data_IF_012282586926
#
_entry.id   IF_012282586926
#
_cell.length_a   1.000
_cell.length_b   1.000
_cell.length_c   1.000
_cell.angle_alpha   90.00
_cell.angle_beta   90.00
_cell.angle_gamma   90.00
#
_symmetry.space_group_name_H-M   'P 1'
#
loop_
_entity.id
_entity.type
_entity.pdbx_description
1 polymer ?
#
# COMPACT_ATOMS: atom_id res chain seq x y z
N UNK A 1 6.49 -5.67 -18.14
CA UNK A 1 6.31 -5.73 -16.30
C UNK A 1 5.56 -4.47 -15.86
N UNK A 2 4.59 -4.82 -15.28
CA UNK A 2 3.80 -3.71 -13.69
C UNK A 2 4.44 -3.35 -12.76
N UNK A 3 4.73 -2.55 -12.47
CA UNK A 3 4.70 -2.36 -10.74
C UNK A 3 4.02 -2.24 -9.62
N UNK A 4 2.87 -3.01 -8.97
CA UNK A 4 2.23 -2.81 -7.56
C UNK A 4 2.78 -2.49 -6.68
N UNK A 5 2.27 -1.13 -6.07
CA UNK A 5 2.71 -0.65 -4.33
C UNK A 5 1.76 -1.00 -3.76
N UNK A 6 1.17 -1.55 -2.68
CA UNK A 6 0.24 -1.82 -1.50
C UNK A 6 0.62 -0.64 -0.43
N UNK A 7 0.14 0.13 0.21
CA UNK A 7 0.31 0.37 1.05
C UNK A 7 -0.92 0.65 2.11
N UNK A 8 -0.82 0.58 3.43
CA UNK A 8 -1.70 0.77 4.47
C UNK A 8 -1.55 1.84 4.84
N UNK A 9 -2.52 2.44 5.23
CA UNK A 9 -2.48 3.93 5.81
C UNK A 9 -1.59 3.59 7.54
N UNK A 10 -1.05 4.89 7.22
CA UNK A 10 0.26 4.34 8.65
C UNK A 10 -1.50 5.00 10.28
N UNK A 11 -0.35 4.64 11.60
CA UNK A 11 -0.92 4.91 12.72
C UNK A 11 -1.89 5.98 12.73
N UNK A 12 -3.32 5.46 13.29
CA UNK A 12 -4.37 6.47 13.18
C UNK A 12 -4.67 7.02 14.60
N UNK A 13 -5.06 8.02 15.06
CA UNK A 13 -5.11 8.63 16.49
C UNK A 13 -6.60 7.86 16.26
N UNK A 14 -7.04 7.38 18.01
CA UNK A 14 -8.56 7.02 18.57
C UNK A 14 -9.39 7.93 19.71
N UNK A 15 -8.31 9.43 19.46
CA UNK A 15 -8.14 9.88 21.15
C UNK A 15 -9.60 10.65 20.82
N UNK A 16 -10.11 11.22 19.59
CA UNK A 16 -11.05 11.82 19.31
C UNK A 16 -12.81 11.21 19.21
N UNK A 17 -13.58 10.74 20.09
CA UNK A 17 -14.53 10.65 19.86
C UNK A 17 -15.75 11.47 19.39
N UNK A 18 -15.35 12.65 19.21
CA UNK A 18 -16.44 13.46 18.38
C UNK A 18 -16.36 12.99 16.79
N UNK A 19 -15.16 12.43 15.98
CA UNK A 19 -15.18 12.65 14.79
C UNK A 19 -15.23 11.26 14.19
N UNK A 20 -15.82 11.03 13.35
CA UNK A 20 -16.25 9.84 12.63
C UNK A 20 -14.94 9.23 12.36
N UNK A 21 -15.42 7.70 12.08
CA UNK A 21 -14.18 6.97 11.44
C UNK A 21 -13.06 7.68 10.58
N UNK A 22 -13.91 7.82 9.69
CA UNK A 22 -13.22 8.30 8.43
C UNK A 22 -12.37 9.76 8.40
N UNK A 23 -12.82 10.50 9.48
CA UNK A 23 -12.50 12.00 10.00
C UNK A 23 -11.23 11.70 10.74
N UNK A 24 -10.88 10.43 11.31
CA UNK A 24 -9.40 10.13 12.31
C UNK A 24 -8.18 10.40 11.15
N UNK A 25 -7.52 11.36 11.28
CA UNK A 25 -5.99 11.44 11.02
C UNK A 25 -5.07 10.48 11.38
N UNK A 26 -3.57 10.82 11.44
CA UNK A 26 -2.45 10.15 11.67
C UNK A 26 -2.47 10.53 13.36
N UNK A 27 -1.56 9.53 14.06
CA UNK A 27 -1.38 10.03 14.88
C UNK A 27 0.50 10.44 15.09
N UNK A 28 1.19 11.03 16.23
CA UNK A 28 2.52 11.09 15.60
C UNK A 28 3.36 9.65 15.49
N UNK A 29 3.21 8.74 15.67
CA UNK A 29 3.97 7.54 15.67
C UNK A 29 3.84 7.41 14.27
N UNK A 30 2.25 7.29 14.03
CA UNK A 30 2.16 7.20 12.13
C UNK A 30 2.78 8.39 11.67
N UNK A 31 3.10 9.40 11.57
CA UNK A 31 4.26 10.24 10.92
C UNK A 31 4.98 10.08 11.33
N UNK A 32 5.97 9.59 12.26
CA UNK A 32 7.42 9.01 12.25
C UNK A 32 7.48 8.07 10.96
N UNK A 33 6.70 7.08 11.64
CA UNK A 33 6.81 5.83 10.25
C UNK A 33 6.93 5.75 8.52
N UNK A 34 6.11 6.94 8.60
CA UNK A 34 5.07 7.02 6.83
C UNK A 34 6.88 7.93 6.51
N UNK A 35 7.61 8.59 7.36
CA UNK A 35 8.68 9.78 7.03
C UNK A 35 9.47 8.43 7.35
N UNK A 36 10.05 7.05 7.73
CA UNK A 36 10.91 6.41 7.94
C UNK A 36 10.75 5.33 6.17
N UNK A 37 9.52 5.08 5.90
CA UNK A 37 8.85 4.53 5.03
C UNK A 37 9.31 5.39 3.36
N UNK A 38 8.57 6.86 3.40
CA UNK A 38 9.38 7.62 2.39
C UNK A 38 10.85 7.12 2.49
N UNK A 39 11.76 7.41 3.23
CA UNK A 39 13.17 7.36 3.14
C UNK A 39 13.88 5.66 2.08
N UNK A 40 13.00 5.21 2.94
CA UNK A 40 12.88 3.38 2.36
C UNK A 40 12.45 3.56 0.68
N UNK A 41 11.63 4.22 0.49
CA UNK A 41 11.07 3.83 -0.99
C UNK A 41 12.02 4.85 -1.98
N UNK A 42 12.38 5.63 -1.48
CA UNK A 42 13.61 6.52 -2.41
C UNK A 42 14.82 6.22 -2.18
N UNK A 43 15.18 5.25 -1.05
CA UNK A 43 16.84 4.78 -1.96
C UNK A 43 16.30 3.31 -2.47
N UNK A 44 15.25 2.95 -2.38
CA UNK A 44 14.70 1.63 -3.84
C UNK A 44 14.19 2.02 -4.74
N UNK A 45 14.15 3.50 -4.72
CA UNK A 45 13.80 3.95 -6.23
C UNK A 45 12.41 3.56 -6.70
N UNK A 46 11.20 3.76 -5.76
CA UNK A 46 9.79 3.42 -5.90
C UNK A 46 9.08 4.49 -6.04
N UNK A 47 9.16 4.93 -7.09
CA UNK A 47 7.97 6.29 -7.76
C UNK A 47 6.91 5.60 -8.72
N UNK A 48 5.93 5.48 -8.09
CA UNK A 48 4.77 5.21 -8.53
C UNK A 48 3.70 6.10 -10.06
N UNK A 49 3.69 5.94 -10.79
CA UNK A 49 3.29 7.09 -12.18
C UNK A 49 1.79 7.60 -11.59
N UNK A 50 0.93 6.53 -10.83
CA UNK A 50 -0.08 6.68 -10.58
C UNK A 50 -0.49 6.57 -8.87
N UNK A 51 -1.64 7.45 -8.32
CA UNK A 51 -1.38 6.71 -7.07
C UNK A 51 -3.29 6.84 -6.76
N UNK A 52 -3.89 5.72 -6.59
CA UNK A 52 -5.20 5.61 -5.79
C UNK A 52 -5.05 5.53 -4.38
N UNK A 53 -5.97 6.27 -3.54
CA UNK A 53 -6.04 6.90 -2.71
C UNK A 53 -7.61 6.60 -1.79
N UNK A 54 -7.70 6.61 -0.76
CA UNK A 54 -8.66 6.25 -0.17
C UNK A 54 -9.22 7.57 0.71
N UNK A 55 -10.32 8.04 0.35
CA UNK A 55 -10.81 9.55 0.90
C UNK A 55 -10.97 9.56 2.13
N UNK A 56 -10.24 8.36 2.92
CA UNK A 56 -10.45 8.50 4.48
C UNK A 56 -9.02 9.58 4.60
N UNK A 57 -9.21 10.53 5.76
CA UNK A 57 -8.22 11.52 5.95
C UNK A 57 -6.97 10.73 6.08
N UNK A 58 -6.71 9.32 7.37
CA UNK A 58 -5.91 8.65 7.40
C UNK A 58 -4.63 8.38 6.24
N UNK A 59 -5.26 7.99 5.20
CA UNK A 59 -5.03 7.29 4.12
C UNK A 59 -4.46 8.71 3.12
N UNK A 60 -5.27 10.05 3.36
CA UNK A 60 -4.46 11.25 2.33
C UNK A 60 -3.44 11.53 3.39
N UNK A 61 -3.15 11.98 4.74
CA UNK A 61 -2.15 12.23 5.41
C UNK A 61 -1.11 11.34 5.32
N UNK A 62 -1.23 10.23 4.70
CA UNK A 62 -0.31 8.79 4.83
C UNK A 62 0.26 8.79 3.57
N UNK A 63 -0.30 9.95 2.60
CA UNK A 63 -0.27 10.15 1.15
C UNK A 63 0.76 11.28 1.37
N UNK A 64 0.28 12.21 1.92
CA UNK A 64 0.74 13.41 1.92
C UNK A 64 2.68 13.53 2.54
N UNK A 65 2.34 12.73 3.44
CA UNK A 65 3.53 12.68 4.47
C UNK A 65 4.66 12.03 3.29
N UNK A 66 4.34 11.32 2.29
CA UNK A 66 5.65 10.51 1.29
C UNK A 66 5.63 11.87 0.46
N UNK A 67 5.70 13.16 0.59
CA UNK A 67 6.17 14.07 -0.21
C UNK A 67 6.99 14.25 0.63
N UNK A 68 8.05 15.36 -0.84
CA UNK A 68 8.26 15.34 -2.12
C UNK A 68 8.59 14.42 -3.05
N UNK A 69 7.70 14.26 -3.73
CA UNK A 69 8.20 13.42 -4.90
C UNK A 69 8.90 14.26 -5.58
N UNK A 70 9.56 12.94 -6.82
CA UNK A 70 10.84 13.66 -7.46
C UNK A 70 9.77 14.12 -8.85
N UNK A 71 9.09 12.70 -9.12
CA UNK A 71 7.89 13.26 -10.33
C UNK A 71 6.43 12.69 -9.49
N UNK A 72 5.76 13.76 -9.49
CA UNK A 72 4.56 13.99 -8.76
C UNK A 72 3.84 13.08 -9.66
N UNK A 73 3.12 11.84 -8.93
CA UNK A 73 2.24 10.91 -9.39
C UNK A 73 0.88 11.47 -9.85
N UNK A 74 0.22 11.07 -10.75
CA UNK A 74 -1.11 11.01 -10.95
C UNK A 74 -1.62 10.66 -9.62
N UNK A 75 -2.58 11.88 -9.20
CA UNK A 75 -3.26 10.95 -7.89
C UNK A 75 -4.80 11.10 -8.06
N UNK A 76 -5.11 10.11 -7.60
CA UNK A 76 -7.00 10.22 -7.53
C UNK A 76 -7.46 9.35 -6.17
N UNK A 77 -8.33 10.39 -5.77
CA UNK A 77 -8.77 10.13 -4.35
C UNK A 77 -10.35 9.10 -4.63
N UNK A 78 -10.44 8.33 -3.73
CA UNK A 78 -11.73 7.33 -4.44
C UNK A 78 -12.26 7.20 -3.04
N UNK A 79 -13.48 7.37 -2.80
CA UNK A 79 -14.37 6.80 -1.97
C UNK A 79 -14.56 5.62 -1.84
N UNK A 80 -14.43 4.53 -3.19
CA UNK A 80 -14.44 3.50 -3.58
C UNK A 80 -13.50 2.50 -2.63
N UNK A 81 -12.72 2.69 -1.91
CA UNK A 81 -11.24 2.53 -1.72
C UNK A 81 -11.74 2.57 0.21
N UNK A 82 -12.12 3.64 0.44
CA UNK A 82 -12.42 3.30 1.99
C UNK A 82 -13.00 2.35 2.56
N UNK A 83 -12.23 1.84 3.26
CA UNK A 83 -13.06 0.22 4.15
C UNK A 83 -13.31 -0.81 3.26
N UNK A 84 -12.77 -0.70 1.51
CA UNK A 84 -13.00 -1.77 1.02
C UNK A 84 -12.39 -3.40 0.94
N UNK A 85 -13.35 -4.24 0.16
CA UNK A 85 -12.71 -5.56 0.46
C UNK A 85 -11.51 -5.73 -0.48
N UNK A 86 -11.08 -7.08 -0.41
CA UNK A 86 -9.90 -7.36 -1.53
C UNK A 86 -10.34 -7.53 -2.98
N UNK A 87 -12.03 -8.22 -2.82
CA UNK A 87 -12.46 -8.17 -4.64
C UNK A 87 -12.89 -6.94 -4.82
N UNK A 88 -13.36 -5.69 -3.93
CA UNK A 88 -13.28 -4.49 -4.48
C UNK A 88 -12.28 -3.91 -5.29
N UNK A 89 -11.20 -3.93 -4.25
CA UNK A 89 -9.76 -3.23 -4.94
C UNK A 89 -9.15 -3.55 -6.10
N UNK A 90 -9.26 -5.20 -6.16
CA UNK A 90 -9.02 -6.10 -7.26
C UNK A 90 -9.85 -5.53 -8.53
N UNK A 91 -10.86 -5.06 -8.21
CA UNK A 91 -12.18 -4.58 -9.77
C UNK A 91 -11.38 -3.07 -9.54
N UNK A 92 -11.11 -2.28 -8.98
CA UNK A 92 -10.58 -0.94 -9.30
C UNK A 92 -9.22 -1.26 -9.72
N UNK A 93 -8.22 -2.12 -9.50
CA UNK A 93 -7.00 -1.88 -10.10
C UNK A 93 -7.47 -2.48 -11.65
N UNK A 94 -8.51 -3.15 -11.92
CA UNK A 94 -8.52 -3.86 -13.36
C UNK A 94 -8.95 -2.72 -14.51
N UNK A 95 -9.59 -1.54 -13.58
CA UNK A 95 -10.17 -0.14 -14.30
C UNK A 95 -8.93 0.67 -14.88
N UNK A 96 -8.01 0.92 -14.21
CA UNK A 96 -6.78 1.36 -14.59
C UNK A 96 -6.34 1.35 -15.76
N UNK A 97 -6.06 2.63 -16.34
CA UNK A 97 -5.50 2.64 -17.73
C UNK A 97 -4.06 1.78 -18.07
N UNK A 98 -3.75 1.09 -19.07
CA UNK A 98 -3.26 0.12 -19.43
C UNK A 98 -1.52 0.84 -19.51
N UNK A 99 -1.22 2.07 -19.99
CA UNK A 99 -0.26 2.98 -20.03
C UNK A 99 0.57 3.31 -18.32
N UNK A 100 -0.32 2.91 -17.34
CA UNK A 100 0.11 3.17 -16.35
C UNK A 100 0.90 2.19 -15.82
N UNK A 101 2.60 2.13 -15.69
CA UNK A 101 3.18 0.91 -15.38
C UNK A 101 3.54 0.63 -14.02
N UNK A 102 3.61 1.89 -13.05
CA UNK A 102 3.80 1.75 -11.26
C UNK A 102 2.72 2.56 -11.39
N UNK A 103 1.49 1.60 -10.15
CA UNK A 103 0.52 1.88 -9.69
C UNK A 103 0.77 2.06 -8.43
N UNK A 104 0.80 2.86 -7.55
CA UNK A 104 -0.05 2.92 -5.52
C UNK A 104 -1.00 3.16 -5.10
N UNK A 105 -1.37 2.35 -3.92
CA UNK A 105 -2.74 2.14 -3.65
C UNK A 105 -2.49 2.09 -2.34
N UNK A 106 -2.75 3.55 -2.11
CA UNK A 106 -3.34 3.96 -0.14
C UNK A 106 -4.73 3.30 0.36
N UNK A 107 -4.83 2.07 1.90
CA UNK A 107 -5.52 1.84 1.76
C UNK A 107 -5.84 1.52 3.05
N UNK A 108 -6.61 0.78 3.54
CA UNK A 108 -7.04 -0.20 4.84
C UNK A 108 -7.20 -1.60 4.89
N UNK A 109 -7.01 -2.22 6.20
CA UNK A 109 -7.17 -3.67 6.36
C UNK A 109 -8.57 -3.47 6.65
N UNK A 110 -9.04 -5.47 6.31
CA UNK A 110 -8.66 -6.27 6.47
C UNK A 110 -8.34 -6.23 4.46
N UNK A 111 -8.34 -5.08 3.75
CA UNK A 111 -8.46 -5.69 2.44
C UNK A 111 -7.27 -5.11 1.85
N UNK A 112 -6.19 -4.37 2.00
CA UNK A 112 -4.81 -4.71 1.55
C UNK A 112 -4.32 -6.21 1.79
N UNK A 113 -4.27 -6.36 2.80
CA UNK A 113 -3.78 -7.91 3.66
C UNK A 113 -4.47 -9.00 2.80
N UNK A 114 -5.88 -8.73 2.96
CA UNK A 114 -6.41 -10.39 1.89
C UNK A 114 -5.89 -9.61 0.46
N UNK A 115 -5.91 -8.90 -0.03
CA UNK A 115 -5.65 -8.81 -1.52
C UNK A 115 -3.89 -9.18 -1.76
N UNK A 116 -3.26 -8.71 -0.79
CA UNK A 116 -1.84 -9.15 -0.93
C UNK A 116 -1.74 -10.38 -1.13
N UNK A 117 -2.70 -10.70 -0.09
CA UNK A 117 -2.17 -12.43 0.02
C UNK A 117 -2.57 -13.45 -1.20
N UNK A 118 -3.70 -12.66 -1.85
CA UNK A 118 -4.75 -12.90 -3.11
C UNK A 118 -3.89 -13.14 -4.09
N UNK A 119 -3.15 -11.98 -4.06
CA UNK A 119 -2.21 -11.59 -5.61
C UNK A 119 -0.69 -12.87 -5.27
N UNK A 120 -0.50 -13.00 -4.10
CA UNK A 120 0.89 -13.87 -3.98
C UNK A 120 0.53 -15.01 -4.30
N UNK A 121 -0.70 -15.58 -4.07
CA UNK A 121 -1.50 -17.11 -4.44
C UNK A 121 -0.23 -17.87 -3.48
N UNK A 122 -1.03 -19.38 -3.42
CA UNK A 122 -0.40 -20.31 -2.94
C UNK A 122 1.15 -21.11 -3.15
N UNK A 123 1.15 -20.70 -5.06
CA UNK A 123 2.38 -21.06 -5.08
C UNK A 123 3.05 -19.78 -5.53
N UNK A 124 3.18 -18.68 -4.85
CA UNK A 124 4.21 -17.88 -5.20
C UNK A 124 5.50 -18.41 -4.52
N UNK A 125 6.43 -18.88 -5.20
CA UNK A 125 7.97 -19.62 -4.67
C UNK A 125 8.41 -18.52 -4.99
N UNK A 126 8.52 -17.19 -4.29
CA UNK A 126 9.70 -16.57 -3.69
C UNK A 126 10.53 -16.93 -3.15
N UNK A 127 11.83 -16.36 -3.41
CA UNK A 127 13.33 -17.12 -2.95
C UNK A 127 13.25 -16.96 -1.40
N UNK A 128 12.70 -16.07 -0.88
CA UNK A 128 12.53 -15.39 0.32
C UNK A 128 11.21 -15.64 1.19
N UNK A 129 11.26 -16.88 1.78
CA UNK A 129 10.16 -17.52 3.14
C UNK A 129 10.05 -16.61 3.91
N UNK A 130 11.20 -15.86 4.59
CA UNK A 130 11.31 -15.29 5.66
C UNK A 130 10.28 -13.89 5.03
N UNK A 131 10.16 -13.43 3.70
CA UNK A 131 9.20 -11.91 3.35
C UNK A 131 8.09 -12.82 3.10
N UNK A 132 7.85 -13.82 2.99
CA UNK A 132 6.58 -14.91 2.59
C UNK A 132 5.35 -14.73 4.03
N UNK A 133 6.25 -15.03 5.50
CA UNK A 133 5.71 -15.46 6.49
C UNK A 133 5.50 -14.29 6.69
N UNK A 134 6.53 -13.14 7.09
CA UNK A 134 5.90 -11.72 7.41
C UNK A 134 4.60 -10.86 6.90
N UNK A 135 4.77 -11.54 5.68
CA UNK A 135 2.89 -10.80 4.67
C UNK A 135 1.50 -11.88 5.13
N UNK A 136 2.32 -13.03 5.58
CA UNK A 136 1.32 -13.77 5.82
C UNK A 136 0.57 -13.87 7.42
N UNK A 137 1.58 -13.37 8.56
CA UNK A 137 1.79 -13.11 9.98
C UNK A 137 0.59 -11.71 9.68
N UNK A 138 0.66 -10.67 9.30
CA UNK A 138 0.10 -9.51 8.99
C UNK A 138 0.62 -8.62 7.73
N UNK A 139 -0.40 -7.27 8.00
CA UNK A 139 -0.06 -5.89 7.17
C UNK A 139 -0.60 -4.91 7.80
N UNK A 140 0.77 -4.73 9.23
CA UNK A 140 0.49 -3.04 10.24
C UNK A 140 0.45 -2.34 9.26
N UNK A 141 -0.02 -1.45 10.07
CA UNK A 141 -0.31 0.15 9.56
C UNK A 141 0.89 0.54 8.92
N UNK A 142 1.13 1.62 7.95
CA UNK A 142 2.15 2.29 7.51
C UNK A 142 3.19 0.70 6.59
N UNK A 143 2.86 -0.37 6.53
CA UNK A 143 3.51 -1.54 5.87
C UNK A 143 2.98 -1.08 4.03
N UNK A 144 4.16 -1.50 3.39
CA UNK A 144 4.30 -1.63 1.89
C UNK A 144 4.44 -2.87 1.48
N UNK A 145 3.73 -3.62 1.04
CA UNK A 145 4.02 -5.11 -0.42
C UNK A 145 3.84 -4.33 -1.80
N UNK A 146 5.14 -4.40 -2.64
CA UNK A 146 5.61 -4.65 -3.93
C UNK A 146 5.47 -5.64 -4.56
N UNK A 147 4.46 -5.70 -5.69
CA UNK A 147 4.52 -6.64 -6.45
C UNK A 147 5.15 -5.90 -7.77
N UNK A 148 5.08 -7.39 -8.40
CA UNK A 148 5.57 -7.17 -10.13
C UNK A 148 4.24 -8.17 -11.01
N UNK A 149 3.77 -7.21 -11.80
CA UNK A 149 2.76 -8.04 -12.51
C UNK A 149 3.12 -8.12 -13.76
N UNK A 150 2.65 -9.66 -14.40
CA UNK A 150 3.20 -9.62 -15.76
C UNK A 150 2.16 -9.69 -16.60
N UNK A 151 1.03 -9.66 -16.37
CA UNK A 151 -0.37 -9.41 -17.20
C UNK A 151 -0.94 -7.96 -17.40
N UNK A 152 -1.52 -7.33 -18.34
CA UNK A 152 -2.51 -6.26 -18.12
C UNK A 152 -2.97 -5.87 -17.02
N UNK A 153 -3.34 -4.67 -16.60
CA UNK A 153 -4.04 -4.61 -15.07
C UNK A 153 -5.40 -5.28 -15.59
N UNK A 154 -6.30 -5.16 -16.63
CA UNK A 154 -7.56 -5.74 -16.96
C UNK A 154 -7.17 -7.10 -16.45
N UNK A 155 -6.69 -7.77 -16.87
CA UNK A 155 -6.65 -9.26 -16.43
C UNK A 155 -5.78 -9.92 -15.55
N UNK A 156 -5.36 -9.34 -14.50
CA UNK A 156 -5.21 -9.08 -13.17
C UNK A 156 -5.78 -10.26 -12.28
N UNK A 157 -5.54 -10.94 -11.75
CA UNK A 157 -6.41 -12.60 -10.93
C UNK A 157 -5.71 -12.99 -9.83
N UNK A 158 -5.77 -13.87 -9.18
CA UNK A 158 -5.57 -14.85 -8.07
C UNK A 158 -4.16 -15.27 -8.50
N UNK A 159 -3.30 -15.18 -7.49
CA UNK A 159 -1.91 -15.17 -7.97
C UNK A 159 -1.09 -14.95 -9.31
N UNK A 160 -1.53 -13.54 -9.82
CA UNK A 160 -1.25 -12.68 -10.15
C UNK A 160 0.10 -12.01 -10.32
N UNK A 161 0.45 -11.70 -8.86
CA UNK A 161 1.79 -10.91 -8.68
C UNK A 161 2.88 -11.58 -8.42
N UNK A 162 3.67 -11.41 -8.40
CA UNK A 162 5.09 -11.53 -7.61
C UNK A 162 5.47 -11.01 -6.62
N UNK A 163 5.04 -11.32 -5.78
CA UNK A 163 5.90 -10.27 -4.25
C UNK A 163 7.51 -10.32 -4.04
N UNK A 164 7.78 -8.97 -4.22
CA UNK A 164 9.34 -8.57 -4.78
C UNK A 164 9.78 -8.41 -3.41
N UNK A 165 8.80 -7.51 -2.29
CA UNK A 165 9.32 -6.68 -1.24
C UNK A 165 8.12 -6.62 -0.48
N UNK A 166 8.39 -6.81 0.92
CA UNK A 166 7.47 -6.34 2.11
C UNK A 166 7.87 -5.89 3.21
N UNK A 167 7.76 -4.72 3.67
CA UNK A 167 8.34 -3.72 4.59
C UNK A 167 7.42 -3.05 5.48
N UNK A 168 7.54 -3.33 6.63
CA UNK A 168 6.99 -3.14 7.82
C UNK A 168 8.01 -2.03 8.52
N UNK A 169 7.25 -0.98 9.09
CA UNK A 169 8.23 0.03 9.50
C UNK A 169 8.65 0.05 10.86
N UNK A 170 7.78 -1.40 11.34
CA UNK A 170 9.20 -1.62 12.63
C UNK A 170 10.79 -2.58 11.72
N UNK A 171 10.60 -2.57 10.83
CA UNK A 171 11.93 -3.33 10.43
C UNK A 171 12.56 -2.12 9.61
N UNK A 172 12.39 -0.73 9.54
CA UNK A 172 12.98 0.31 9.27
C UNK A 172 14.31 0.41 9.94
N UNK A 173 15.57 0.89 9.65
CA UNK A 173 16.43 1.43 10.65
C UNK A 173 15.85 2.80 11.44
N UNK A 174 15.34 3.94 11.11
CA UNK A 174 14.68 4.67 11.75
C UNK A 174 13.86 4.21 12.68
N UNK A 175 13.19 3.19 13.00
CA UNK A 175 11.75 2.86 13.55
C UNK A 175 12.61 1.57 14.54
N UNK A 176 14.49 1.76 14.46
CA UNK A 176 14.73 0.29 15.51
C UNK A 176 15.50 1.09 16.59
N UNK A 177 15.14 2.23 16.62
CA UNK A 177 15.63 3.02 18.29
C UNK A 177 15.06 2.76 19.08
#
# INVERSE_FOLDING_TARGET
MRQLLLLRHAKSSHGDLALSDHARGLDGAGLKAVSAMRRAMRELGLAPDMVLVSSARRTLETLEALEPWDETPLIETMDQLYLATSVQVLALLRAVPETVRSLMVVGHNPGMHDLALTLAGPHAMSSNRHMKRSLADGFPAGALAEFTVASHWRDLTVGGGQLVRFLAPKDLPEMAG
#
